data_IF_122400299478
#
_entry.id   IF_122400299478
#
_cell.length_a   1.000
_cell.length_b   1.000
_cell.length_c   1.000
_cell.angle_alpha   90.00
_cell.angle_beta   90.00
_cell.angle_gamma   90.00
#
_symmetry.space_group_name_H-M   'P 1'
#
loop_
_entity.id
_entity.type
_entity.pdbx_description
1 polymer ?
#
# COMPACT_ATOMS: atom_id res chain seq x y z
N UNK A 1 -30.01 21.98 15.31
CA UNK A 1 -29.96 20.62 16.48
C UNK A 1 -29.28 19.27 15.18
N UNK A 2 -28.17 19.43 15.28
CA UNK A 2 -27.70 18.83 14.24
C UNK A 2 -26.13 18.29 14.98
N UNK A 3 -25.54 17.68 15.71
CA UNK A 3 -24.25 18.15 16.43
C UNK A 3 -23.82 16.25 17.31
N UNK A 4 -24.78 15.32 16.97
CA UNK A 4 -24.66 14.09 18.10
C UNK A 4 -24.55 13.47 17.31
N UNK A 5 -23.68 12.62 16.48
CA UNK A 5 -23.23 11.04 16.34
C UNK A 5 -21.72 10.83 15.48
N UNK A 6 -20.75 11.74 15.63
CA UNK A 6 -19.56 11.36 15.23
C UNK A 6 -18.52 10.58 15.81
N UNK A 7 -18.55 9.85 16.98
CA UNK A 7 -17.60 9.08 17.89
C UNK A 7 -17.42 7.53 16.80
N UNK A 8 -18.73 7.01 17.07
CA UNK A 8 -18.95 5.51 16.20
C UNK A 8 -18.70 5.48 14.61
N UNK A 9 -18.69 6.67 14.16
CA UNK A 9 -18.91 6.26 12.63
C UNK A 9 -17.34 6.36 12.24
N UNK A 10 -16.58 7.59 12.63
CA UNK A 10 -14.93 7.40 12.58
C UNK A 10 -14.10 6.21 13.10
N UNK A 11 -14.97 5.48 14.33
CA UNK A 11 -13.63 4.50 14.80
C UNK A 11 -14.51 3.22 13.75
N UNK A 12 -15.58 3.40 13.37
CA UNK A 12 -15.81 2.30 12.54
C UNK A 12 -14.93 2.37 10.78
N UNK A 13 -15.17 3.60 10.27
CA UNK A 13 -14.27 3.74 9.49
C UNK A 13 -12.93 3.83 9.97
N UNK A 14 -12.25 4.11 10.60
CA UNK A 14 -10.78 4.22 11.16
C UNK A 14 -10.53 1.89 11.30
N UNK A 15 -11.84 1.40 11.96
CA UNK A 15 -11.48 -0.44 11.41
C UNK A 15 -11.29 -0.67 10.05
N UNK A 16 -12.20 -0.62 9.57
CA UNK A 16 -12.59 -0.68 8.09
C UNK A 16 -11.46 -0.26 7.46
N UNK A 17 -10.63 1.27 7.59
CA UNK A 17 -9.27 1.44 6.64
C UNK A 17 -8.05 0.31 7.18
N UNK A 18 -8.32 0.28 8.94
CA UNK A 18 -7.14 -0.70 9.23
C UNK A 18 -6.88 -2.06 8.69
N UNK A 19 -8.56 -2.57 8.74
CA UNK A 19 -9.03 -3.83 8.17
C UNK A 19 -8.17 -4.48 6.81
N UNK A 20 -8.97 -3.31 5.74
CA UNK A 20 -8.64 -3.49 4.40
C UNK A 20 -7.40 -3.39 4.39
N UNK A 21 -6.39 -2.45 4.47
CA UNK A 21 -5.12 -2.05 4.39
C UNK A 21 -4.38 -3.43 4.82
N UNK A 22 -4.83 -4.03 6.33
CA UNK A 22 -4.32 -5.42 6.85
C UNK A 22 -4.30 -6.66 5.49
N UNK A 23 -5.74 -6.32 4.91
CA UNK A 23 -5.87 -7.25 4.06
C UNK A 23 -5.18 -6.92 2.84
N UNK A 24 -5.20 -6.25 2.71
CA UNK A 24 -4.53 -5.93 1.08
C UNK A 24 -2.88 -6.28 1.22
N UNK A 25 -2.00 -6.15 2.67
CA UNK A 25 -1.47 -5.93 2.76
C UNK A 25 -0.69 -7.81 2.42
N UNK A 26 -1.82 -8.72 3.03
CA UNK A 26 -1.69 -9.99 3.56
C UNK A 26 -2.12 -10.78 2.34
N UNK A 27 -3.48 -10.24 1.30
CA UNK A 27 -3.39 -10.76 -0.12
C UNK A 27 -2.36 -10.50 -0.94
N UNK A 28 -1.92 -9.24 -1.00
CA UNK A 28 -0.29 -8.91 -2.03
C UNK A 28 1.12 -9.88 -1.83
N UNK A 29 1.10 -10.31 -0.39
CA UNK A 29 2.21 -11.19 -0.02
C UNK A 29 1.71 -12.41 -0.28
N UNK A 30 0.73 -13.23 -0.01
CA UNK A 30 -0.06 -13.92 -0.79
C UNK A 30 0.74 -14.49 -2.25
N UNK A 31 -0.35 -13.32 -3.01
CA UNK A 31 -0.10 -13.14 -4.38
C UNK A 31 1.20 -13.45 -4.76
N UNK A 32 2.39 -12.40 -3.96
CA UNK A 32 4.24 -12.34 -4.50
C UNK A 32 4.01 -14.07 -4.54
N UNK A 33 4.04 -14.43 -3.32
CA UNK A 33 4.36 -15.41 -2.72
C UNK A 33 4.09 -16.95 -3.86
N UNK A 34 2.62 -16.63 -4.12
CA UNK A 34 2.33 -17.86 -5.15
C UNK A 34 2.76 -16.96 -6.59
N UNK A 35 3.16 -16.25 -6.92
CA UNK A 35 3.61 -15.82 -8.19
C UNK A 35 4.90 -16.31 -8.41
N UNK A 36 5.88 -16.39 -7.10
CA UNK A 36 7.20 -16.99 -7.03
C UNK A 36 7.58 -18.29 -7.38
N UNK A 37 6.37 -19.11 -6.25
CA UNK A 37 6.05 -20.80 -6.15
C UNK A 37 6.06 -20.98 -8.46
N UNK A 38 4.88 -20.62 -8.71
CA UNK A 38 4.39 -20.29 -10.19
C UNK A 38 5.12 -19.94 -11.06
N UNK A 39 6.34 -19.07 -10.86
CA UNK A 39 7.48 -18.70 -12.21
C UNK A 39 8.46 -19.69 -11.08
N UNK A 40 8.42 -20.97 -11.25
CA UNK A 40 9.19 -21.81 -11.14
C UNK A 40 8.57 -23.30 -11.64
N UNK A 41 8.38 -23.04 -12.92
CA UNK A 41 9.18 -24.15 -14.37
C UNK A 41 10.75 -24.36 -13.86
N UNK A 42 10.50 -26.09 -14.09
CA UNK A 42 11.86 -26.79 -14.27
C UNK A 42 12.56 -25.78 -15.55
N UNK A 43 13.68 -25.26 -15.18
CA UNK A 43 14.38 -24.28 -16.03
C UNK A 43 15.23 -22.63 -15.26
N UNK A 44 14.84 -22.51 -14.08
CA UNK A 44 15.34 -21.22 -13.73
C UNK A 44 16.99 -21.31 -13.05
N UNK A 45 18.06 -20.96 -13.48
CA UNK A 45 19.11 -20.73 -12.74
C UNK A 45 19.13 -20.21 -11.21
N UNK A 46 19.95 -20.80 -10.20
CA UNK A 46 19.54 -20.32 -8.90
C UNK A 46 20.01 -18.84 -8.73
N UNK A 47 20.68 -17.68 -9.84
CA UNK A 47 20.73 -16.67 -9.72
C UNK A 47 19.29 -15.94 -10.01
N UNK A 48 18.54 -16.16 -10.74
CA UNK A 48 16.98 -15.87 -11.39
C UNK A 48 15.99 -16.24 -10.44
N UNK A 49 16.28 -17.29 -9.21
CA UNK A 49 15.44 -17.86 -8.38
C UNK A 49 16.18 -16.36 -7.21
N UNK A 50 17.21 -15.90 -7.11
CA UNK A 50 17.90 -15.12 -5.86
C UNK A 50 16.77 -13.82 -6.64
N UNK A 51 16.75 -13.29 -7.87
CA UNK A 51 16.69 -11.90 -8.24
C UNK A 51 14.71 -11.86 -7.89
N UNK A 52 13.88 -13.24 -8.33
CA UNK A 52 12.76 -13.14 -7.71
C UNK A 52 12.89 -13.11 -6.61
N UNK A 53 13.25 -13.54 -5.52
CA UNK A 53 12.94 -13.63 -4.07
C UNK A 53 13.70 -11.88 -3.60
N UNK A 54 14.67 -11.05 -3.93
CA UNK A 54 14.85 -10.37 -3.96
C UNK A 54 13.51 -9.14 -4.44
N UNK A 55 12.84 -9.49 -5.57
CA UNK A 55 12.12 -8.61 -6.05
C UNK A 55 10.76 -8.73 -5.33
N UNK A 56 10.72 -9.70 -4.52
CA UNK A 56 9.89 -10.15 -3.41
C UNK A 56 9.32 -9.63 -2.07
N UNK A 57 10.59 -9.41 -1.51
CA UNK A 57 11.70 -8.55 -0.26
C UNK A 57 11.30 -7.14 -0.83
N UNK A 58 11.48 -6.56 -1.92
CA UNK A 58 11.11 -5.23 -2.11
C UNK A 58 10.13 -5.05 -2.10
N UNK A 59 9.00 -5.69 -2.54
CA UNK A 59 8.02 -5.89 -2.56
C UNK A 59 6.99 -5.82 -1.40
N UNK A 60 7.42 -6.55 -0.46
CA UNK A 60 7.03 -6.63 1.02
C UNK A 60 7.57 -5.20 1.47
N UNK A 61 8.79 -4.91 1.27
CA UNK A 61 8.88 -3.70 1.55
C UNK A 61 8.78 -2.24 1.79
N UNK A 62 8.06 -2.36 0.55
CA UNK A 62 7.03 -0.78 0.20
C UNK A 62 5.97 -1.40 0.21
N UNK A 63 5.57 -2.02 0.89
CA UNK A 63 4.15 -2.36 1.28
C UNK A 63 3.99 -1.49 2.59
N UNK A 64 4.82 -2.23 3.74
CA UNK A 64 5.55 -1.46 4.96
C UNK A 64 5.45 0.12 5.05
N UNK A 65 6.10 -0.19 3.88
CA UNK A 65 6.80 1.88 3.97
C UNK A 65 5.29 2.36 3.75
N UNK A 66 4.82 2.03 2.61
CA UNK A 66 3.44 2.87 1.77
C UNK A 66 2.22 2.64 3.21
N UNK A 67 2.14 1.77 4.01
CA UNK A 67 1.41 1.79 5.27
C UNK A 67 1.58 2.90 6.18
N UNK A 68 3.25 2.74 6.42
CA UNK A 68 3.32 4.23 7.08
C UNK A 68 3.10 5.28 6.75
N UNK A 69 3.35 5.54 4.98
CA UNK A 69 2.89 7.07 4.93
C UNK A 69 1.56 7.29 5.07
N UNK A 70 0.80 5.84 4.68
CA UNK A 70 -0.59 6.13 4.98
C UNK A 70 -1.35 6.33 6.34
N UNK A 71 -0.70 6.06 7.61
CA UNK A 71 -0.81 6.50 8.72
C UNK A 71 -0.57 8.11 8.91
N UNK A 72 0.73 8.48 8.34
CA UNK A 72 0.86 9.88 8.67
C UNK A 72 0.01 10.77 7.89
N UNK A 73 -0.16 10.53 6.31
CA UNK A 73 -1.55 11.27 6.19
C UNK A 73 -2.76 11.41 6.63
N UNK A 74 -3.04 10.24 6.96
CA UNK A 74 -4.39 10.15 8.11
C UNK A 74 -4.35 10.83 9.01
N UNK A 75 -3.14 10.97 9.77
CA UNK A 75 -2.99 11.81 10.87
C UNK A 75 -3.04 13.21 10.48
N UNK A 76 -2.38 13.58 9.54
CA UNK A 76 -2.52 14.66 8.84
C UNK A 76 -4.14 15.34 8.31
N UNK A 77 -4.82 14.71 7.75
CA UNK A 77 -6.43 14.50 7.44
C UNK A 77 -7.24 15.04 8.72
N UNK A 78 -6.87 13.96 10.00
CA UNK A 78 -7.81 14.30 10.88
C UNK A 78 -7.43 15.29 11.60
N UNK A 79 -5.99 15.80 11.93
CA UNK A 79 -5.58 16.74 12.50
C UNK A 79 -6.52 18.37 11.88
N UNK A 80 -6.22 18.34 10.06
CA UNK A 80 -6.87 19.12 9.24
C UNK A 80 -8.89 19.15 9.69
N UNK A 81 -9.00 17.87 9.74
CA UNK A 81 -10.29 17.86 10.12
C UNK A 81 -10.86 18.69 11.44
N UNK A 82 -9.72 18.31 12.58
CA UNK A 82 -10.09 18.61 13.86
C UNK A 82 -10.41 20.27 14.12
N UNK A 83 -9.52 20.93 12.99
CA UNK A 83 -9.14 22.63 13.52
C UNK A 83 -9.65 23.41 11.72
N UNK A 84 -10.96 22.57 11.19
CA UNK A 84 -11.31 23.22 10.36
C UNK A 84 -12.64 23.03 9.48
N UNK A 85 -13.37 24.09 9.02
CA UNK A 85 -14.52 23.43 8.60
C UNK A 85 -14.24 22.87 7.12
N UNK A 86 -15.14 21.44 7.26
CA UNK A 86 -14.47 20.24 5.92
C UNK A 86 -15.09 20.17 5.25
N UNK A 87 -15.06 20.88 3.72
CA UNK A 87 -16.25 20.20 3.18
C UNK A 87 -16.21 18.85 2.08
N UNK A 88 -16.95 18.72 1.82
CA UNK A 88 -17.31 17.42 0.90
C UNK A 88 -15.57 17.10 0.15
N UNK A 89 -15.15 17.91 -0.74
CA UNK A 89 -14.08 18.04 -1.56
C UNK A 89 -13.10 17.68 -0.87
N UNK A 90 -12.99 18.48 0.54
CA UNK A 90 -11.80 18.37 1.49
C UNK A 90 -11.59 16.63 1.70
N UNK A 91 -12.38 16.11 2.37
CA UNK A 91 -12.77 15.07 2.38
C UNK A 91 -12.49 13.77 1.16
N UNK A 92 -12.86 14.11 0.25
CA UNK A 92 -12.11 13.17 -1.44
C UNK A 92 -10.90 13.33 -1.32
N UNK A 93 -10.63 14.78 -0.89
CA UNK A 93 -9.12 14.95 -1.33
C UNK A 93 -7.96 14.42 -0.32
N UNK A 94 -8.33 14.35 1.19
CA UNK A 94 -7.59 13.34 2.30
C UNK A 94 -7.84 11.92 1.62
N UNK A 95 -8.79 11.67 1.17
CA UNK A 95 -9.09 10.23 0.85
C UNK A 95 -7.99 9.92 -0.43
N UNK A 96 -7.97 10.70 -1.02
CA UNK A 96 -6.99 10.25 -2.08
C UNK A 96 -5.64 10.81 -1.75
N UNK A 97 -5.43 11.18 -0.93
CA UNK A 97 -3.79 11.71 -0.50
C UNK A 97 -3.59 10.66 0.22
N UNK A 98 -4.24 9.90 0.93
CA UNK A 98 -4.02 8.87 2.10
C UNK A 98 -3.85 7.51 1.15
N UNK A 99 -4.42 7.55 0.10
CA UNK A 99 -4.48 6.44 -1.10
C UNK A 99 -3.34 6.63 -1.79
N UNK A 100 -2.65 7.76 -2.62
CA UNK A 100 -1.46 8.10 -2.64
C UNK A 100 -0.19 8.01 -1.81
N UNK A 101 -0.66 7.99 -0.75
CA UNK A 101 0.30 7.58 0.25
C UNK A 101 0.75 6.22 0.12
N UNK A 102 0.04 5.60 0.29
CA UNK A 102 -0.13 4.35 0.38
C UNK A 102 0.39 3.17 -0.97
N UNK A 103 0.14 3.95 -2.11
CA UNK A 103 0.43 3.05 -3.45
C UNK A 103 1.63 3.71 -4.04
N UNK A 104 2.74 4.50 -3.77
CA UNK A 104 3.64 5.33 -4.24
C UNK A 104 4.64 4.45 -3.70
N UNK A 105 4.96 3.98 -2.81
CA UNK A 105 6.49 2.88 -2.35
C UNK A 105 6.17 2.03 -3.58
N UNK A 106 5.19 1.58 -3.36
CA UNK A 106 5.21 -0.01 -4.65
C UNK A 106 5.16 0.52 -6.21
N UNK A 107 4.59 1.85 -6.55
CA UNK A 107 4.75 2.37 -7.74
C UNK A 107 6.43 2.23 -8.16
N UNK A 108 6.66 2.76 -7.52
CA UNK A 108 8.32 2.94 -7.61
C UNK A 108 9.30 1.94 -7.77
N UNK A 109 9.21 1.33 -6.78
CA UNK A 109 9.41 -0.48 -6.98
C UNK A 109 8.98 -1.39 -7.92
N UNK A 110 7.58 -1.19 -8.39
CA UNK A 110 7.54 -1.82 -9.63
C UNK A 110 8.51 -1.42 -10.79
N UNK A 111 8.50 -0.18 -10.50
CA UNK A 111 9.12 0.35 -11.94
C UNK A 111 10.96 0.13 -12.19
N UNK A 112 11.37 0.15 -10.39
CA UNK A 112 12.22 -0.34 -10.54
C UNK A 112 12.77 -1.54 -10.84
N UNK A 113 12.24 -2.49 -10.29
CA UNK A 113 11.97 -4.10 -10.91
C UNK A 113 11.78 -4.53 -12.56
N UNK A 114 10.92 -3.64 -13.14
CA UNK A 114 10.78 -3.53 -14.48
C UNK A 114 12.28 -2.76 -15.54
N UNK A 115 12.77 -1.91 -14.91
CA UNK A 115 14.35 -1.47 -15.67
C UNK A 115 14.83 -2.78 -15.47
N UNK A 116 14.87 -3.37 -14.22
CA UNK A 116 16.21 -4.53 -13.75
C UNK A 116 15.84 -5.70 -15.12
N UNK A 117 14.55 -6.16 -14.97
CA UNK A 117 14.07 -7.13 -15.92
C UNK A 117 14.30 -6.59 -17.42
N UNK A 118 14.29 -5.23 -17.76
CA UNK A 118 14.67 -4.91 -19.53
C UNK A 118 15.70 -4.89 -19.54
N UNK A 119 17.05 -5.17 -18.53
CA UNK A 119 18.66 -4.86 -18.71
C UNK A 119 19.47 -6.20 -18.47
N UNK A 120 18.78 -7.35 -17.95
CA UNK A 120 19.23 -8.37 -18.12
C UNK A 120 19.69 -8.90 -19.02
N UNK A 121 20.50 -9.41 -19.87
CA UNK A 121 21.17 -9.87 -20.96
C UNK A 121 20.48 -11.54 -20.77
N UNK A 122 19.96 -11.34 -22.30
CA UNK A 122 19.51 -12.93 -22.27
C UNK A 122 20.08 -14.18 -22.14
#
# INVERSE_FOLDING_TARGET
>A
MFFWYMPRFTDSAMRAASLSASTAIAAGVTIAHRMAMMATPSGFDAASQHEAMRMVAEKVDAATEGSFDAVVETGRFMMRSAFGQVSPDDVAHGLMAIGVAAARPAARTAKANARRLTHKPR
#
